data_IF_033781601311
#
_entry.id   IF_033781601311
#
_cell.length_a   1.000
_cell.length_b   1.000
_cell.length_c   1.000
_cell.angle_alpha   90.00
_cell.angle_beta   90.00
_cell.angle_gamma   90.00
#
_symmetry.space_group_name_H-M   'P 1'
#
loop_
_entity.id
_entity.type
_entity.pdbx_description
1 polymer ?
#
# COMPACT_ATOMS: atom_id res chain seq x y z
N UNK A 1 54.23 -6.17 46.47
CA UNK A 1 54.39 -5.90 45.02
C UNK A 1 52.76 -5.28 44.67
N UNK A 2 52.66 -3.72 44.50
CA UNK A 2 51.00 -3.10 44.10
C UNK A 2 50.05 -3.30 44.51
N UNK A 3 49.65 -2.51 45.70
CA UNK A 3 48.56 -1.24 44.78
C UNK A 3 47.25 -1.47 44.79
N UNK A 4 46.39 -1.86 45.87
CA UNK A 4 45.41 -0.43 46.41
C UNK A 4 44.81 0.67 45.10
N UNK A 5 43.33 0.50 45.37
CA UNK A 5 42.38 1.78 44.93
C UNK A 5 41.59 2.24 43.78
N UNK A 6 40.29 2.35 44.09
CA UNK A 6 39.80 3.23 42.93
C UNK A 6 39.25 2.46 41.95
N UNK A 7 37.61 1.84 41.79
CA UNK A 7 36.46 2.86 41.38
C UNK A 7 36.25 3.74 40.09
N UNK A 8 34.83 3.82 39.99
CA UNK A 8 34.62 4.28 38.82
C UNK A 8 34.26 4.05 37.11
N UNK A 9 32.78 3.54 37.19
CA UNK A 9 32.00 3.86 35.66
C UNK A 9 32.91 2.76 34.51
N UNK A 10 31.24 2.49 34.10
CA UNK A 10 30.37 2.90 33.65
C UNK A 10 29.17 2.03 33.25
N UNK A 11 27.57 2.43 33.46
CA UNK A 11 26.72 1.81 33.52
C UNK A 11 26.12 1.55 31.84
N UNK A 12 25.65 1.17 31.09
CA UNK A 12 25.36 1.74 29.90
C UNK A 12 25.05 0.30 28.82
N UNK A 13 24.12 -0.92 29.64
CA UNK A 13 24.03 -2.45 28.92
C UNK A 13 22.84 -2.43 29.51
N UNK A 14 21.86 -1.65 30.17
CA UNK A 14 20.61 -2.60 30.95
C UNK A 14 19.24 -2.22 30.97
N UNK A 15 19.07 -0.78 29.34
CA UNK A 15 18.59 0.15 29.53
C UNK A 15 17.66 -0.39 28.06
N UNK A 16 17.74 -1.27 27.62
CA UNK A 16 16.78 -1.15 26.15
C UNK A 16 15.85 -2.68 26.07
N UNK A 17 15.51 -3.15 26.63
CA UNK A 17 14.15 -3.75 27.13
C UNK A 17 13.59 -4.00 28.41
N UNK A 18 12.74 -3.35 28.12
CA UNK A 18 11.50 -3.07 29.12
C UNK A 18 10.47 -1.87 29.12
N UNK A 19 9.97 -0.71 27.95
CA UNK A 19 9.22 -0.06 28.10
C UNK A 19 8.10 -0.23 27.42
N UNK A 20 7.36 -1.30 27.36
CA UNK A 20 6.05 -1.55 26.79
C UNK A 20 5.34 -2.56 27.59
N UNK A 21 5.10 -1.73 28.81
CA UNK A 21 3.94 -1.78 29.66
C UNK A 21 4.06 -1.02 31.05
N UNK A 22 2.48 -0.03 30.94
CA UNK A 22 2.06 0.60 32.41
C UNK A 22 2.48 2.31 32.47
N UNK A 23 2.24 3.16 31.08
CA UNK A 23 1.88 4.11 31.85
C UNK A 23 1.13 4.50 32.56
N UNK A 24 0.64 4.63 33.85
CA UNK A 24 -0.14 4.58 34.43
C UNK A 24 -0.47 6.42 34.41
N UNK A 25 -1.72 6.59 34.19
CA UNK A 25 -2.38 7.93 34.11
C UNK A 25 -2.19 8.51 35.53
N UNK A 26 -0.93 9.69 35.74
CA UNK A 26 -0.92 9.95 36.81
C UNK A 26 -1.95 11.33 36.41
N UNK A 27 -2.90 11.51 37.79
CA UNK A 27 -3.76 12.96 37.42
C UNK A 27 -3.00 14.24 38.30
N UNK A 28 -2.62 15.29 37.58
CA UNK A 28 -1.88 16.54 37.92
C UNK A 28 -0.61 16.93 37.40
N UNK A 29 -1.12 17.28 36.12
CA UNK A 29 0.38 18.58 35.83
C UNK A 29 -0.40 19.14 34.54
N UNK A 30 -1.74 20.57 35.20
CA UNK A 30 -2.59 21.41 34.02
C UNK A 30 -1.18 22.36 34.02
N UNK A 31 -0.43 21.34 32.91
CA UNK A 31 0.27 23.29 31.81
C UNK A 31 -0.80 23.28 31.03
N UNK A 32 -1.10 24.16 30.75
CA UNK A 32 -2.10 24.88 29.80
C UNK A 32 -1.67 24.38 28.48
N UNK A 33 -2.29 23.21 28.60
CA UNK A 33 -2.01 23.24 26.64
C UNK A 33 -2.27 24.44 26.01
N UNK A 34 -1.42 25.18 25.34
CA UNK A 34 -1.77 26.21 24.48
C UNK A 34 -2.69 25.62 23.84
N UNK A 35 -3.92 26.33 23.38
CA UNK A 35 -4.69 25.95 22.87
C UNK A 35 -4.35 26.40 21.27
N UNK A 36 -3.26 25.64 20.71
CA UNK A 36 -3.13 26.28 19.36
C UNK A 36 -3.97 25.14 18.14
N UNK A 37 -4.36 25.87 17.77
CA UNK A 37 -5.35 25.20 16.05
C UNK A 37 -4.26 23.89 16.28
N UNK A 38 -4.98 22.95 15.44
CA UNK A 38 -4.81 21.70 15.09
C UNK A 38 -5.03 21.89 13.28
N UNK A 39 -3.71 22.23 12.18
CA UNK A 39 -3.96 21.51 10.87
C UNK A 39 -4.50 20.32 10.64
N UNK A 40 -5.34 20.26 10.50
CA UNK A 40 -6.32 19.03 9.48
C UNK A 40 -6.34 19.28 7.96
N UNK A 41 -5.57 18.78 6.71
CA UNK A 41 -5.87 18.80 5.62
C UNK A 41 -7.38 18.19 5.19
N UNK A 42 -8.07 19.02 4.72
CA UNK A 42 -9.06 18.31 4.29
C UNK A 42 -9.05 17.50 3.36
N UNK A 43 -9.67 16.44 3.07
CA UNK A 43 -9.31 15.53 2.09
C UNK A 43 -10.12 16.07 0.53
N UNK A 44 -9.44 16.11 -1.20
CA UNK A 44 -10.19 16.23 -1.56
C UNK A 44 -11.61 15.89 -2.23
N UNK A 45 -12.30 16.43 -3.28
CA UNK A 45 -13.30 16.00 -3.65
C UNK A 45 -12.93 14.13 -4.29
N UNK A 46 -11.84 14.55 -4.98
CA UNK A 46 -11.45 12.75 -5.88
C UNK A 46 -11.17 11.89 -4.41
N UNK A 47 -10.27 12.51 -3.56
CA UNK A 47 -9.58 11.22 -2.34
C UNK A 47 -10.94 10.75 -1.53
N UNK A 48 -12.02 11.88 -1.45
CA UNK A 48 -13.80 11.10 -0.74
C UNK A 48 -14.06 10.31 -1.93
N UNK A 49 -14.31 10.75 -3.13
CA UNK A 49 -15.08 9.95 -4.34
C UNK A 49 -14.08 8.80 -4.39
N UNK A 50 -12.47 8.43 -3.97
CA UNK A 50 -11.58 7.46 -4.20
C UNK A 50 -12.09 6.51 -3.25
N UNK A 51 -13.17 5.95 -2.99
CA UNK A 51 -14.05 4.83 -1.85
C UNK A 51 -13.25 2.79 -3.30
N UNK A 52 -12.64 2.66 -1.79
CA UNK A 52 -12.04 1.12 -2.76
C UNK A 52 -12.47 0.83 -3.91
N UNK A 53 -12.61 1.38 -5.05
CA UNK A 53 -12.96 0.53 -6.25
C UNK A 53 -12.31 -0.79 -6.73
N UNK A 54 -12.96 -1.59 -5.79
CA UNK A 54 -12.07 -2.90 -5.99
C UNK A 54 -12.45 -3.89 -7.57
N UNK A 55 -11.46 -4.22 -8.35
CA UNK A 55 -11.74 -5.21 -9.69
C UNK A 55 -11.07 -6.39 -9.61
N UNK A 56 -11.63 -7.21 -10.24
CA UNK A 56 -10.67 -8.46 -10.86
C UNK A 56 -10.23 -8.14 -11.54
N UNK A 57 -8.87 -9.12 -11.47
CA UNK A 57 -7.82 -8.89 -12.83
C UNK A 57 -7.68 -10.72 -12.75
N UNK A 58 -6.79 -10.75 -13.92
CA UNK A 58 -6.04 -12.43 -14.18
C UNK A 58 -4.78 -12.33 -14.01
N UNK A 59 -4.08 -12.96 -12.92
CA UNK A 59 -3.07 -12.82 -12.52
C UNK A 59 -2.57 -14.80 -13.22
N UNK A 60 -1.02 -14.78 -13.46
CA UNK A 60 -0.06 -15.99 -14.29
C UNK A 60 0.88 -16.22 -13.76
N UNK A 61 1.46 -17.18 -13.51
CA UNK A 61 2.76 -17.26 -13.21
C UNK A 61 3.76 -17.40 -14.24
N UNK A 62 4.66 -17.22 -14.61
CA UNK A 62 5.74 -16.70 -15.30
C UNK A 62 7.37 -17.01 -14.54
N UNK A 63 8.01 -17.52 -16.11
CA UNK A 63 9.38 -17.85 -15.46
C UNK A 63 10.12 -16.25 -15.98
N UNK A 64 11.02 -16.13 -15.21
CA UNK A 64 11.64 -14.20 -15.18
C UNK A 64 12.40 -14.33 -16.89
N UNK A 65 13.18 -15.52 -17.32
CA UNK A 65 13.19 -15.59 -18.93
C UNK A 65 12.53 -15.31 -20.01
N UNK A 66 10.77 -15.95 -19.47
CA UNK A 66 9.65 -15.04 -20.41
C UNK A 66 8.81 -14.25 -20.32
N UNK A 67 9.09 -13.79 -18.79
CA UNK A 67 8.11 -12.50 -18.37
C UNK A 67 7.95 -11.32 -19.33
N UNK A 68 9.36 -11.02 -20.09
CA UNK A 68 8.93 -9.67 -21.11
C UNK A 68 8.49 -10.10 -22.14
N UNK A 69 8.36 -10.99 -22.78
CA UNK A 69 7.76 -11.55 -23.84
C UNK A 69 6.31 -12.07 -23.97
N UNK A 70 5.92 -12.26 -22.90
CA UNK A 70 4.37 -12.51 -22.08
C UNK A 70 4.27 -10.68 -22.28
N UNK A 71 4.76 -10.21 -21.16
CA UNK A 71 4.09 -9.03 -21.08
C UNK A 71 3.65 -8.09 -22.40
N UNK A 72 4.85 -8.47 -23.63
CA UNK A 72 4.79 -7.58 -24.87
C UNK A 72 4.04 -8.43 -25.46
N UNK A 73 3.37 -9.59 -25.04
CA UNK A 73 1.80 -10.18 -26.04
C UNK A 73 0.67 -9.42 -25.32
N UNK A 74 0.54 -9.56 -23.94
CA UNK A 74 -0.78 -9.22 -23.35
C UNK A 74 -0.89 -7.51 -23.57
N UNK A 75 0.39 -6.75 -23.78
CA UNK A 75 -0.01 -5.48 -24.40
C UNK A 75 -0.43 -5.72 -25.38
N UNK A 76 -0.49 -6.43 -26.58
CA UNK A 76 -0.86 -6.53 -28.23
C UNK A 76 -2.46 -6.97 -27.85
N UNK A 77 -2.73 -7.69 -26.98
CA UNK A 77 -3.95 -8.68 -26.62
C UNK A 77 -4.77 -7.25 -26.16
N UNK A 78 -4.30 -6.56 -25.54
CA UNK A 78 -4.95 -5.61 -24.55
C UNK A 78 -4.48 -4.23 -24.33
N UNK A 79 -4.31 -3.29 -25.40
CA UNK A 79 -3.99 -1.87 -25.36
C UNK A 79 -4.93 -1.27 -24.28
N UNK A 80 -4.17 -0.63 -23.36
CA UNK A 80 -4.20 0.25 -22.25
C UNK A 80 -4.53 -0.59 -21.41
N UNK A 81 -4.98 -2.00 -21.06
CA UNK A 81 -5.78 -2.57 -20.44
C UNK A 81 -7.26 -2.33 -20.44
N UNK A 82 -7.53 -1.84 -21.00
CA UNK A 82 -8.85 -2.03 -21.50
C UNK A 82 -9.75 -0.49 -20.91
N UNK A 83 -8.75 0.53 -21.17
CA UNK A 83 -8.81 1.78 -20.54
C UNK A 83 -9.19 1.88 -19.03
N UNK A 84 -8.24 0.88 -18.35
CA UNK A 84 -8.24 1.05 -17.15
C UNK A 84 -6.61 1.56 -16.43
N UNK A 85 -6.30 2.32 -15.95
CA UNK A 85 -5.20 2.97 -15.76
C UNK A 85 -4.87 2.30 -14.13
N UNK A 86 -4.12 0.96 -14.40
CA UNK A 86 -3.42 0.47 -13.83
C UNK A 86 -1.82 0.03 -13.48
N UNK A 87 -1.43 1.67 -13.44
CA UNK A 87 0.10 1.83 -13.58
C UNK A 87 0.65 1.80 -11.97
N UNK A 88 -0.24 1.87 -11.16
CA UNK A 88 -0.03 1.67 -10.05
C UNK A 88 0.33 0.76 -9.33
N UNK A 89 -0.23 -0.32 -9.78
CA UNK A 89 -0.17 -1.99 -9.34
C UNK A 89 1.23 -1.92 -10.22
N UNK A 90 1.84 -2.95 -9.42
CA UNK A 90 3.36 -3.60 -9.98
C UNK A 90 2.75 -4.65 -10.91
N UNK A 91 2.97 -4.56 -11.72
CA UNK A 91 2.72 -5.93 -13.15
C UNK A 91 2.79 -7.30 -12.89
N UNK A 92 4.69 -7.03 -12.69
CA UNK A 92 5.05 -8.08 -11.84
C UNK A 92 5.40 -8.14 -10.30
N UNK A 93 4.75 -9.22 -9.89
CA UNK A 93 5.22 -9.91 -8.14
C UNK A 93 5.99 -10.88 -7.87
N UNK A 94 6.87 -10.60 -7.32
CA UNK A 94 7.17 -11.73 -6.74
C UNK A 94 6.64 -12.38 -5.68
N UNK A 95 6.80 -13.83 -4.86
CA UNK A 95 6.38 -14.36 -3.86
C UNK A 95 6.23 -14.41 -3.10
N UNK A 96 7.30 -13.54 -2.42
CA UNK A 96 7.54 -12.81 -1.30
C UNK A 96 7.02 -10.93 -0.86
N UNK A 97 6.28 -10.95 -2.28
CA UNK A 97 5.85 -9.56 -2.52
C UNK A 97 4.74 -9.42 -1.64
N UNK A 98 4.04 -10.91 -2.51
CA UNK A 98 2.40 -10.97 -2.47
C UNK A 98 1.70 -11.09 -1.05
N UNK A 99 0.47 -10.62 -0.94
CA UNK A 99 -0.58 -10.97 0.14
C UNK A 99 -0.40 -12.13 0.77
N UNK A 100 -0.75 -12.96 1.84
CA UNK A 100 -0.60 -14.41 1.94
C UNK A 100 -1.44 -14.97 1.69
N UNK A 101 -3.15 -14.44 1.35
CA UNK A 101 -3.59 -15.13 0.79
C UNK A 101 -4.04 -14.90 -0.50
N UNK A 102 -3.29 -14.24 -1.05
CA UNK A 102 -2.93 -14.26 -2.90
C UNK A 102 -1.98 -15.30 -2.93
N UNK A 103 -0.64 -15.47 -2.09
CA UNK A 103 0.29 -16.65 -2.35
C UNK A 103 -0.04 -17.63 -2.45
N UNK A 104 -1.02 -18.06 -1.19
CA UNK A 104 -1.80 -19.23 -0.91
C UNK A 104 -2.61 -19.56 -2.11
N UNK A 105 -3.22 -19.14 -2.36
CA UNK A 105 -4.11 -18.72 -3.83
C UNK A 105 -3.22 -19.59 -5.16
N UNK A 106 -2.21 -18.77 -5.07
CA UNK A 106 -1.32 -18.65 -6.44
C UNK A 106 -0.56 -19.85 -6.66
N UNK A 107 0.01 -20.65 -5.62
CA UNK A 107 1.05 -21.56 -4.95
C UNK A 107 0.26 -22.95 -4.72
N UNK A 108 -1.40 -22.82 -3.81
CA UNK A 108 -1.54 -24.12 -3.53
C UNK A 108 -2.10 -25.08 -5.12
N UNK A 109 -2.11 -25.65 -5.37
CA UNK A 109 -2.63 -26.46 -6.77
C UNK A 109 -3.86 -27.25 -6.56
N UNK A 110 -4.21 -25.69 -7.04
CA UNK A 110 -6.04 -26.46 -7.09
C UNK A 110 -6.56 -27.38 -7.79
N UNK A 111 -6.73 -28.70 -7.10
CA UNK A 111 -7.78 -29.41 -7.97
C UNK A 111 -8.78 -29.23 -8.58
N UNK A 112 -8.67 -28.84 -10.53
CA UNK A 112 -9.47 -28.47 -11.34
C UNK A 112 -10.81 -27.07 -11.76
N UNK A 113 -11.05 -26.61 -12.73
CA UNK A 113 -10.65 -27.14 -14.00
C UNK A 113 -10.44 -26.14 -14.76
N UNK A 114 -9.19 -26.53 -15.69
CA UNK A 114 -8.97 -26.20 -17.08
C UNK A 114 -7.01 -26.02 -17.61
N UNK A 115 -7.04 -27.11 -17.37
CA UNK A 115 -5.40 -28.12 -17.24
C UNK A 115 -5.87 -28.93 -18.66
N UNK A 116 -5.42 -28.27 -19.89
CA UNK A 116 -4.60 -28.59 -21.16
C UNK A 116 -3.59 -29.02 -20.61
N UNK A 117 -3.29 -30.26 -20.65
CA UNK A 117 -1.83 -31.25 -20.15
C UNK A 117 -1.97 -32.40 -21.71
N UNK A 118 -0.76 -31.94 -22.13
CA UNK A 118 -0.16 -32.79 -22.91
C UNK A 118 0.44 -34.08 -22.24
N UNK A 119 0.53 -35.09 -22.12
CA UNK A 119 0.74 -36.04 -21.73
C UNK A 119 2.78 -36.35 -22.28
N UNK A 120 4.01 -36.00 -21.22
CA UNK A 120 4.73 -36.16 -21.94
C UNK A 120 5.66 -36.07 -20.46
N UNK A 121 5.91 -37.67 -19.92
CA UNK A 121 6.19 -38.04 -18.48
C UNK A 121 7.62 -37.46 -18.39
N UNK A 122 8.19 -36.57 -17.59
CA UNK A 122 9.48 -36.59 -17.00
C UNK A 122 9.20 -35.63 -15.52
N UNK A 123 9.35 -36.52 -14.19
CA UNK A 123 9.75 -36.25 -13.06
C UNK A 123 10.92 -35.12 -12.64
N UNK A 124 10.07 -34.14 -12.64
CA UNK A 124 11.01 -32.96 -12.38
C UNK A 124 9.85 -31.86 -11.41
N UNK A 125 10.41 -31.39 -10.41
CA UNK A 125 9.87 -30.77 -9.30
C UNK A 125 9.18 -29.62 -9.65
N UNK A 126 8.10 -29.38 -8.88
CA UNK A 126 7.20 -28.04 -9.37
C UNK A 126 7.75 -27.20 -9.30
N UNK A 127 8.14 -26.76 -10.64
CA UNK A 127 9.02 -25.45 -10.81
C UNK A 127 8.06 -24.27 -9.92
N UNK A 128 7.81 -23.93 -9.30
CA UNK A 128 7.54 -22.31 -8.44
C UNK A 128 7.70 -21.69 -9.30
N UNK A 129 6.36 -20.50 -9.94
CA UNK A 129 6.70 -19.57 -10.44
C UNK A 129 7.62 -18.73 -9.85
N UNK A 130 8.66 -18.26 -10.41
CA UNK A 130 9.51 -17.06 -10.04
C UNK A 130 8.90 -15.73 -10.02
N UNK A 131 8.21 -15.15 -10.64
CA UNK A 131 7.69 -14.25 -11.00
C UNK A 131 5.94 -14.40 -11.14
N UNK A 132 5.00 -13.45 -11.11
CA UNK A 132 3.53 -13.71 -10.89
C UNK A 132 3.07 -12.24 -11.87
N UNK A 133 2.18 -12.30 -12.44
CA UNK A 133 2.35 -11.18 -13.56
C UNK A 133 0.64 -11.02 -13.99
N UNK A 134 -0.15 -9.46 -13.72
CA UNK A 134 -1.00 -9.57 -13.70
C UNK A 134 -1.21 -9.64 -15.60
N UNK A 135 -2.44 -9.82 -16.19
CA UNK A 135 -2.27 -9.85 -17.66
C UNK A 135 -3.12 -9.12 -17.64
N UNK A 136 -4.55 -8.58 -16.84
CA UNK A 136 -5.51 -7.25 -16.91
C UNK A 136 -6.73 -7.85 -16.44
N UNK A 137 -7.52 -6.98 -16.58
CA UNK A 137 -8.77 -7.01 -16.15
C UNK A 137 -9.89 -7.96 -16.58
N UNK A 138 -10.86 -9.08 -16.07
CA UNK A 138 -11.77 -9.65 -15.68
C UNK A 138 -12.75 -8.73 -16.92
N UNK A 139 -12.96 -7.94 -16.94
CA UNK A 139 -13.71 -6.98 -18.00
C UNK A 139 -13.06 -6.70 -19.49
N UNK A 140 -11.91 -6.71 -19.35
CA UNK A 140 -11.42 -6.82 -20.93
C UNK A 140 -10.48 -7.68 -21.86
N UNK A 141 -10.77 -9.03 -21.24
CA UNK A 141 -10.26 -10.15 -21.51
C UNK A 141 -11.32 -11.37 -21.17
N UNK A 142 -11.35 -12.80 -21.62
CA UNK A 142 -12.09 -13.63 -21.08
C UNK A 142 -11.09 -14.69 -21.16
N UNK A 143 -11.05 -15.46 -19.82
CA UNK A 143 -9.94 -16.69 -19.79
C UNK A 143 -9.60 -17.45 -20.55
N UNK A 144 -10.54 -17.95 -21.51
CA UNK A 144 -10.12 -18.69 -22.33
C UNK A 144 -9.33 -18.25 -23.98
N UNK A 145 -9.43 -16.86 -23.90
CA UNK A 145 -9.04 -16.13 -24.83
C UNK A 145 -7.56 -16.05 -24.47
N UNK A 146 -7.18 -15.20 -23.35
CA UNK A 146 -6.10 -14.78 -22.53
C UNK A 146 -5.57 -16.85 -22.59
N UNK A 147 -5.79 -17.54 -22.19
CA UNK A 147 -5.59 -19.26 -22.23
C UNK A 147 -4.86 -19.41 -23.93
N UNK A 148 -5.60 -19.21 -24.87
CA UNK A 148 -5.05 -19.83 -26.49
C UNK A 148 -3.73 -18.71 -27.04
N UNK A 149 -3.90 -17.50 -26.20
CA UNK A 149 -2.71 -16.37 -26.75
C UNK A 149 -1.14 -17.07 -26.30
N UNK A 150 -1.49 -17.37 -24.51
CA UNK A 150 -0.50 -17.85 -23.98
C UNK A 150 0.12 -19.20 -24.14
N UNK A 151 -0.72 -20.19 -24.39
CA UNK A 151 -0.25 -21.43 -25.15
C UNK A 151 0.65 -21.64 -25.49
N UNK A 152 1.17 -20.91 -26.75
CA UNK A 152 2.84 -21.11 -27.27
C UNK A 152 3.47 -20.42 -26.84
N UNK A 153 3.54 -19.90 -25.50
CA UNK A 153 4.68 -19.20 -24.85
C UNK A 153 5.00 -19.77 -23.66
N UNK A 154 4.11 -20.71 -22.96
CA UNK A 154 4.22 -21.08 -21.43
C UNK A 154 3.71 -22.21 -21.75
N UNK A 155 4.85 -23.55 -21.18
CA UNK A 155 4.52 -24.79 -20.99
C UNK A 155 3.47 -24.93 -20.34
N UNK A 156 3.57 -24.55 -18.99
CA UNK A 156 2.48 -24.63 -18.40
C UNK A 156 1.55 -23.37 -17.73
N UNK A 157 0.19 -22.86 -17.84
CA UNK A 157 -0.41 -22.09 -17.68
C UNK A 157 -1.72 -21.96 -16.41
N UNK A 158 -1.12 -20.92 -15.32
CA UNK A 158 -2.32 -20.96 -14.44
C UNK A 158 -2.73 -19.87 -14.08
N UNK A 159 -4.27 -19.63 -14.46
CA UNK A 159 -4.83 -18.45 -14.57
C UNK A 159 -5.63 -18.13 -13.20
N UNK A 160 -5.44 -17.57 -12.31
CA UNK A 160 -6.01 -17.06 -11.45
C UNK A 160 -7.04 -15.16 -11.21
N UNK A 161 -7.76 -15.42 -10.30
CA UNK A 161 -8.39 -14.00 -10.37
C UNK A 161 -8.36 -13.55 -9.22
N UNK A 162 -7.94 -12.38 -9.45
CA UNK A 162 -7.23 -11.49 -7.53
C UNK A 162 -7.83 -10.47 -7.39
N UNK A 163 -8.44 -9.71 -6.64
CA UNK A 163 -8.91 -8.34 -6.26
C UNK A 163 -8.11 -7.49 -5.90
N UNK A 164 -7.96 -6.28 -6.59
CA UNK A 164 -7.04 -5.47 -7.05
C UNK A 164 -7.70 -3.96 -7.02
N UNK A 165 -7.17 -2.63 -6.28
CA UNK A 165 -7.53 -1.72 -6.11
C UNK A 165 -7.28 -1.01 -7.51
N UNK A 166 -8.72 -0.58 -8.30
CA UNK A 166 -8.75 0.20 -9.77
C UNK A 166 -8.23 1.40 -9.97
N UNK A 167 -8.17 2.21 -8.64
CA UNK A 167 -7.71 3.64 -8.48
C UNK A 167 -6.09 3.58 -7.77
N UNK A 168 -5.11 4.74 -8.26
CA UNK A 168 -4.50 4.53 -7.44
C UNK A 168 -4.52 5.19 -6.08
N UNK A 169 -3.58 4.99 -5.61
CA UNK A 169 -3.23 5.37 -3.90
C UNK A 169 -3.35 6.66 -3.83
N UNK A 170 -3.88 7.37 -3.16
CA UNK A 170 -3.99 8.68 -2.71
C UNK A 170 -2.67 8.97 -1.20
N UNK A 171 -2.38 8.03 -0.65
CA UNK A 171 -1.62 8.44 0.21
C UNK A 171 -0.37 7.19 0.18
N UNK A 172 0.89 7.52 0.62
CA UNK A 172 2.05 6.06 1.08
C UNK A 172 1.36 5.21 2.09
N UNK A 173 0.77 5.22 2.91
CA UNK A 173 0.17 4.63 3.85
C UNK A 173 -1.28 3.72 3.37
N UNK A 174 -1.66 3.98 2.15
CA UNK A 174 -2.75 3.58 1.53
C UNK A 174 -2.14 2.44 0.57
N UNK A 175 -0.73 2.90 -0.13
CA UNK A 175 -0.53 2.25 -1.06
C UNK A 175 0.27 0.84 0.03
N UNK A 176 0.70 1.06 0.71
CA UNK A 176 1.35 -0.41 1.58
C UNK A 176 0.07 -1.17 2.41
N UNK A 177 -0.79 -0.42 2.88
CA UNK A 177 -2.57 -1.35 2.99
C UNK A 177 -2.49 -2.03 2.22
N UNK A 178 -2.88 -1.67 0.51
CA UNK A 178 -3.30 -2.37 -0.69
C UNK A 178 -2.14 -3.56 -0.63
N UNK A 179 -1.30 -3.03 -1.10
CA UNK A 179 0.10 -3.63 -1.24
C UNK A 179 -0.10 -5.42 -0.11
N UNK A 180 -0.40 -5.09 1.18
CA UNK A 180 -0.51 -6.44 2.17
C UNK A 180 -1.77 -6.99 1.96
N UNK A 181 -3.00 -5.99 2.01
CA UNK A 181 -4.63 -6.57 1.23
C UNK A 181 -4.57 -7.17 0.19
N UNK A 182 -4.52 -6.67 -1.32
CA UNK A 182 -4.65 -6.78 -2.59
C UNK A 182 -3.75 -7.25 -3.33
N UNK A 183 -2.54 -6.53 -3.37
CA UNK A 183 -1.62 -6.26 -4.53
C UNK A 183 -0.53 -5.16 -4.22
N UNK A 184 1.02 -5.71 -4.61
CA UNK A 184 1.39 -4.82 -4.48
C UNK A 184 1.29 -3.59 -5.55
N UNK A 185 1.44 -2.19 -4.75
CA UNK A 185 1.04 -1.37 -5.10
C UNK A 185 2.04 -0.09 -5.15
N UNK A 186 2.21 1.23 -5.65
CA UNK A 186 3.03 1.87 -5.58
C UNK A 186 2.33 3.31 -5.56
N UNK A 187 2.52 4.28 -4.44
CA UNK A 187 2.71 5.42 -4.57
C UNK A 187 3.31 6.38 -5.51
N UNK A 188 2.93 7.09 -6.20
CA UNK A 188 3.64 7.65 -7.06
C UNK A 188 3.47 9.54 -6.01
N UNK A 189 4.47 10.26 -5.57
CA UNK A 189 4.79 11.42 -4.83
C UNK A 189 4.27 12.45 -6.15
N UNK A 190 3.94 12.45 -7.44
CA UNK A 190 3.42 13.41 -8.70
C UNK A 190 1.83 13.05 -8.67
N UNK A 191 1.54 12.27 -7.22
CA UNK A 191 -0.10 12.43 -7.39
C UNK A 191 -1.00 13.45 -7.92
N UNK A 192 -1.62 13.45 -8.60
CA UNK A 192 -2.57 14.81 -8.96
C UNK A 192 -3.49 15.15 -7.97
N UNK A 193 -3.71 13.82 -6.88
CA UNK A 193 -4.55 14.24 -5.78
C UNK A 193 -4.56 14.93 -4.79
N UNK A 194 -3.64 16.20 -4.61
CA UNK A 194 -3.24 17.35 -3.51
C UNK A 194 -1.99 17.48 -3.61
N UNK A 195 -1.87 18.89 -2.50
CA UNK A 195 -0.46 18.88 -2.36
C UNK A 195 0.39 17.42 -1.91
N UNK A 196 1.77 17.80 -1.80
CA UNK A 196 2.39 16.91 -1.69
C UNK A 196 2.64 16.78 -0.24
N UNK A 197 2.98 15.45 0.78
CA UNK A 197 3.19 15.91 1.70
C UNK A 197 4.01 16.79 2.59
N UNK A 198 5.29 17.55 2.29
CA UNK A 198 6.58 18.18 2.51
C UNK A 198 5.54 19.40 2.65
N UNK A 199 4.76 19.76 1.69
CA UNK A 199 4.06 20.98 1.65
C UNK A 199 3.18 21.14 3.15
N UNK A 200 2.43 20.26 3.29
CA UNK A 200 1.72 19.99 4.22
C UNK A 200 2.26 20.47 5.60
N UNK A 201 3.80 19.36 5.81
CA UNK A 201 4.13 19.65 7.08
C UNK A 201 4.92 20.67 7.37
N UNK A 202 5.45 21.52 5.81
CA UNK A 202 6.44 23.05 6.07
C UNK A 202 4.82 23.99 6.57
N UNK A 203 4.02 23.31 5.90
CA UNK A 203 2.92 24.72 6.07
C UNK A 203 2.32 24.65 7.65
N UNK A 204 2.40 23.11 8.02
CA UNK A 204 1.83 22.57 9.58
C UNK A 204 3.50 23.44 10.40
N UNK A 205 4.81 23.36 9.89
CA UNK A 205 5.62 23.63 10.82
C UNK A 205 5.36 25.18 11.05
N UNK A 206 4.92 26.09 9.85
CA UNK A 206 4.98 27.66 9.70
C UNK A 206 3.71 28.02 10.85
N UNK A 207 2.53 27.49 10.37
CA UNK A 207 1.71 27.72 11.17
C UNK A 207 1.94 27.34 12.95
N UNK A 208 2.39 26.55 13.33
CA UNK A 208 2.94 26.21 14.82
C UNK A 208 3.86 26.71 15.31
N UNK A 209 4.81 27.57 14.46
CA UNK A 209 5.61 28.32 15.01
C UNK A 209 5.14 30.04 15.24
N UNK A 210 3.92 30.17 14.71
CA UNK A 210 3.05 31.45 14.78
C UNK A 210 2.25 31.52 15.76
N UNK A 211 2.23 32.54 16.49
CA UNK A 211 1.73 32.97 17.70
C UNK A 211 0.48 33.84 17.38
N UNK A 212 0.67 34.37 16.38
CA UNK A 212 -0.35 34.90 15.44
C UNK A 212 -1.39 34.02 15.03
N UNK A 213 -1.38 32.56 14.94
CA UNK A 213 -2.35 32.05 14.32
C UNK A 213 -3.06 31.57 16.00
N UNK A 214 -2.63 31.15 16.65
CA UNK A 214 -3.24 30.88 18.26
C UNK A 214 -4.18 31.89 18.47
N UNK A 215 -3.80 33.71 18.13
CA UNK A 215 -4.63 34.65 18.74
C UNK A 215 -5.68 34.85 17.52
N UNK A 216 -5.79 34.32 16.60
CA UNK A 216 -6.82 34.27 15.61
C UNK A 216 -7.88 33.42 15.48
N UNK A 217 -7.29 32.11 16.21
CA UNK A 217 -8.18 31.06 16.57
C UNK A 217 -8.80 31.65 17.60
N UNK A 218 -8.04 32.28 18.71
CA UNK A 218 -9.14 32.20 19.88
C UNK A 218 -9.97 33.29 19.88
N UNK A 219 -9.81 34.77 18.96
CA UNK A 219 -10.73 35.67 18.14
C UNK A 219 -11.68 34.74 17.99
N UNK A 220 -11.64 34.30 16.61
CA UNK A 220 -12.81 33.44 16.09
C UNK A 220 -13.61 32.58 17.07
N UNK A 221 -13.17 32.26 18.07
CA UNK A 221 -14.30 30.93 18.95
C UNK A 221 -14.63 31.84 19.93
N UNK A 222 -14.46 33.08 20.24
CA UNK A 222 -14.81 34.17 20.99
C UNK A 222 -16.10 35.00 20.01
N UNK A 223 -15.49 35.16 19.50
CA UNK A 223 -16.98 35.70 18.14
C UNK A 223 -18.23 34.67 17.97
N UNK A 224 -17.42 33.37 17.70
CA UNK A 224 -19.02 32.00 17.27
C UNK A 224 -19.62 31.74 18.51
N UNK A 225 -18.79 32.07 19.98
CA UNK A 225 -19.50 32.06 21.06
C UNK A 225 -20.33 33.30 21.51
N UNK A 226 -19.99 34.45 21.00
CA UNK A 226 -21.21 35.43 21.28
C UNK A 226 -21.97 35.68 20.25
N UNK A 227 -21.71 35.28 18.89
CA UNK A 227 -23.38 35.05 17.82
C UNK A 227 -23.85 34.63 18.34
N UNK A 228 -23.81 32.69 18.93
CA UNK A 228 -24.40 31.90 19.29
C UNK A 228 -25.35 31.96 20.72
N UNK A 229 -24.56 33.35 21.70
CA UNK A 229 -25.39 33.44 22.49
C UNK A 229 -26.41 34.86 22.08
N UNK A 230 -26.03 35.17 21.79
CA UNK A 230 -27.10 37.00 20.67
C UNK A 230 -28.16 35.78 19.60
N UNK A 231 -28.06 34.83 19.18
CA UNK A 231 -29.31 34.35 18.85
C UNK A 231 -29.17 34.80 17.17
N UNK A 232 -28.33 35.17 16.89
CA UNK A 232 -27.78 35.62 15.41
C UNK A 232 -26.73 34.66 14.48
#
# INVERSE_FOLDING_TARGET
MGDVEAQMLDASEANLIMDLQSSTFLPGDSQPRRRGGRFVPLKTTLETRSNEKIGKVYVTGVPAKLASTVLNLIRKLIPDDGGLDLQHLRRFAKPKDLPPHTHALLTTPSPSPSTLTSPSASATPPSTPELFLICGPTSSITSPSLLTSLSPILPTIHLYEVDVPMLAPTSQEQALTWSTRYWPTVYKKSNPFGPHPSILERAEEEMRGEEEVVRYMEIAERVAEESFKSGR
#
